data_IF_576842990176
#
_entry.id   IF_576842990176
#
_cell.length_a   1.000
_cell.length_b   1.000
_cell.length_c   1.000
_cell.angle_alpha   90.00
_cell.angle_beta   90.00
_cell.angle_gamma   90.00
#
_symmetry.space_group_name_H-M   'P 1'
#
loop_
_entity.id
_entity.type
_entity.pdbx_description
1 polymer ?
#
# COMPACT_ATOMS: atom_id res chain seq x y z
N UNK A 1 -23.70 -5.07 5.05
CA UNK A 1 -23.46 -6.46 3.71
C UNK A 1 -22.83 -7.60 4.64
N UNK A 2 -23.54 -8.58 5.02
CA UNK A 2 -22.94 -9.87 5.56
C UNK A 2 -22.13 -10.09 4.48
N UNK A 3 -20.84 -10.29 5.22
CA UNK A 3 -19.26 -11.00 4.43
C UNK A 3 -19.52 -12.32 4.98
N UNK A 4 -19.90 -13.23 3.54
CA UNK A 4 -20.28 -14.65 3.43
C UNK A 4 -19.43 -15.39 4.11
N UNK A 5 -18.78 -15.88 5.47
CA UNK A 5 -17.40 -16.11 5.85
C UNK A 5 -17.41 -17.91 5.28
N UNK A 6 -15.90 -17.81 4.25
CA UNK A 6 -15.58 -18.66 3.73
C UNK A 6 -15.28 -19.72 4.64
N UNK A 7 -15.79 -20.78 4.64
CA UNK A 7 -14.70 -22.21 5.25
C UNK A 7 -13.27 -21.89 4.98
N UNK A 8 -12.55 -22.52 6.22
CA UNK A 8 -11.16 -22.36 5.83
C UNK A 8 -10.51 -23.21 5.12
N UNK A 9 -11.06 -24.20 4.44
CA UNK A 9 -10.53 -24.98 3.15
C UNK A 9 -10.66 -23.86 2.02
N UNK A 10 -11.78 -23.29 1.86
CA UNK A 10 -11.99 -22.41 0.87
C UNK A 10 -10.93 -21.39 0.91
N UNK A 11 -10.82 -20.68 2.39
CA UNK A 11 -9.89 -19.47 2.63
C UNK A 11 -8.32 -20.08 2.58
N UNK A 12 -7.98 -21.11 2.44
CA UNK A 12 -6.63 -22.20 2.48
C UNK A 12 -6.64 -21.72 0.79
N UNK A 13 -7.07 -22.25 0.02
CA UNK A 13 -7.17 -22.42 -1.30
C UNK A 13 -7.33 -21.03 -2.23
N UNK A 14 -7.74 -19.97 -1.51
CA UNK A 14 -8.06 -18.55 -2.29
C UNK A 14 -6.67 -17.61 -1.66
N UNK A 15 -6.06 -18.11 -0.55
CA UNK A 15 -4.83 -17.53 -0.02
C UNK A 15 -3.66 -17.68 -0.70
N UNK A 16 -3.28 -19.42 -1.17
CA UNK A 16 -2.37 -20.30 -2.47
C UNK A 16 -2.72 -19.71 -3.41
N UNK A 17 -4.13 -19.40 -4.03
CA UNK A 17 -4.30 -18.86 -5.48
C UNK A 17 -3.93 -17.42 -5.67
N UNK A 18 -3.82 -16.44 -4.84
CA UNK A 18 -3.84 -15.12 -4.63
C UNK A 18 -1.90 -14.95 -4.64
N UNK A 19 -1.40 -15.84 -3.85
CA UNK A 19 -0.34 -15.85 -3.66
C UNK A 19 0.70 -16.29 -4.75
N UNK A 20 0.45 -17.43 -5.51
CA UNK A 20 0.55 -17.65 -6.47
C UNK A 20 0.43 -17.05 -7.74
N UNK A 21 -0.65 -15.78 -7.85
CA UNK A 21 -0.78 -15.05 -9.28
C UNK A 21 -0.10 -14.02 -8.83
N UNK A 22 0.52 -13.85 -7.58
CA UNK A 22 0.86 -12.51 -7.21
C UNK A 22 2.45 -12.94 -7.85
N UNK A 23 3.14 -13.62 -7.46
CA UNK A 23 4.44 -14.80 -7.81
C UNK A 23 4.62 -14.77 -9.63
N UNK A 24 3.67 -15.25 -10.47
CA UNK A 24 3.71 -15.89 -11.68
C UNK A 24 2.90 -15.24 -12.53
N UNK A 25 1.86 -14.04 -12.40
CA UNK A 25 1.28 -13.72 -13.32
C UNK A 25 0.03 -14.59 -14.06
N UNK A 26 0.07 -15.87 -13.75
CA UNK A 26 -0.79 -16.88 -14.65
C UNK A 26 -1.78 -17.72 -14.01
N UNK A 27 -2.94 -17.43 -14.50
CA UNK A 27 -4.03 -17.94 -14.48
C UNK A 27 -3.98 -19.58 -13.34
N UNK A 28 -4.26 -19.72 -12.17
CA UNK A 28 -3.87 -20.96 -11.04
C UNK A 28 -4.87 -22.03 -11.51
N UNK A 29 -4.19 -23.51 -11.53
CA UNK A 29 -5.08 -24.55 -12.07
C UNK A 29 -5.29 -25.21 -11.11
N UNK A 30 -6.59 -26.00 -10.93
CA UNK A 30 -6.94 -26.75 -9.70
C UNK A 30 -5.65 -27.81 -9.43
N UNK A 31 -5.18 -28.69 -10.33
CA UNK A 31 -4.05 -29.32 -9.92
C UNK A 31 -2.84 -28.87 -9.08
N UNK A 32 -2.57 -27.30 -9.54
CA UNK A 32 -1.59 -27.13 -9.20
C UNK A 32 -1.61 -26.34 -7.42
N UNK A 33 -2.97 -26.22 -7.60
CA UNK A 33 -3.46 -25.67 -6.36
C UNK A 33 -3.87 -26.38 -4.91
N UNK A 34 -4.40 -27.87 -5.78
CA UNK A 34 -3.96 -29.25 -5.03
C UNK A 34 -2.40 -29.42 -4.00
N UNK A 35 -1.48 -29.62 -4.54
CA UNK A 35 -0.18 -29.13 -4.76
C UNK A 35 0.02 -28.72 -3.63
N UNK A 36 -0.10 -27.05 -4.38
CA UNK A 36 0.40 -26.10 -3.38
C UNK A 36 -0.23 -26.01 -1.44
N UNK A 37 -1.59 -26.43 -1.41
CA UNK A 37 -2.62 -25.98 -0.46
C UNK A 37 -1.80 -26.85 0.65
N UNK A 38 -1.58 -28.15 0.74
CA UNK A 38 -0.79 -29.10 1.13
C UNK A 38 -2.26 -29.88 1.81
N UNK A 39 -3.82 -29.40 1.36
CA UNK A 39 -4.90 -29.94 1.87
C UNK A 39 -5.30 -31.31 1.18
N UNK A 40 -5.69 -32.08 2.64
CA UNK A 40 -5.87 -33.78 2.74
C UNK A 40 -7.31 -34.04 1.75
N UNK A 41 -7.24 -33.40 0.69
CA UNK A 41 -8.89 -33.21 0.15
C UNK A 41 -8.27 -33.89 -1.80
N UNK A 42 -9.58 -34.64 -2.31
CA UNK A 42 -9.37 -34.77 -3.87
C UNK A 42 -9.57 -33.51 -4.58
N UNK A 43 -9.06 -33.92 -5.85
CA UNK A 43 -9.03 -32.72 -7.36
C UNK A 43 -10.69 -32.57 -7.15
N UNK A 44 -11.58 -33.31 -7.21
CA UNK A 44 -12.66 -32.85 -7.26
C UNK A 44 -13.41 -31.92 -6.51
N UNK A 45 -12.87 -31.87 -5.10
CA UNK A 45 -12.83 -31.26 -4.23
C UNK A 45 -12.41 -29.72 -4.45
N UNK A 46 -11.35 -29.74 -4.33
CA UNK A 46 -10.71 -28.21 -5.09
C UNK A 46 -11.18 -27.78 -6.25
N UNK A 47 -11.79 -28.55 -7.08
CA UNK A 47 -12.41 -27.81 -8.14
C UNK A 47 -14.03 -27.61 -8.14
N UNK A 48 -14.80 -28.15 -7.11
CA UNK A 48 -15.66 -27.65 -6.50
C UNK A 48 -15.53 -26.03 -5.34
N UNK A 49 -14.82 -26.07 -4.49
CA UNK A 49 -14.69 -25.02 -3.82
C UNK A 49 -13.95 -23.93 -4.89
N UNK A 50 -13.08 -24.13 -5.74
CA UNK A 50 -12.86 -23.18 -6.85
C UNK A 50 -13.92 -22.55 -7.55
N UNK A 51 -15.24 -23.54 -7.77
CA UNK A 51 -16.40 -23.22 -8.20
C UNK A 51 -17.21 -22.33 -7.35
N UNK A 52 -17.28 -22.63 -5.98
CA UNK A 52 -17.60 -21.63 -5.21
C UNK A 52 -17.41 -20.51 -4.87
N UNK A 53 -15.76 -20.47 -4.83
CA UNK A 53 -14.70 -19.58 -4.95
C UNK A 53 -15.55 -17.88 -5.98
N UNK A 54 -15.50 -18.71 -7.33
CA UNK A 54 -16.06 -18.21 -8.22
C UNK A 54 -17.40 -17.41 -8.06
N UNK A 55 -18.85 -18.38 -7.74
CA UNK A 55 -19.72 -18.28 -7.62
C UNK A 55 -19.94 -17.14 -6.64
N UNK A 56 -19.51 -16.94 -5.17
CA UNK A 56 -18.78 -15.71 -4.71
C UNK A 56 -18.37 -15.06 -5.10
N UNK A 57 -17.61 -14.49 -6.57
CA UNK A 57 -16.89 -13.55 -7.30
C UNK A 57 -15.43 -13.25 -6.52
N UNK A 58 -14.78 -14.49 -5.76
CA UNK A 58 -13.84 -14.31 -5.44
C UNK A 58 -12.45 -14.19 -6.03
N UNK A 59 -12.95 -15.53 -7.24
CA UNK A 59 -11.73 -15.71 -8.34
C UNK A 59 -13.02 -15.79 -10.05
N UNK A 60 -12.10 -15.59 -10.81
CA UNK A 60 -12.69 -15.71 -12.27
C UNK A 60 -12.16 -16.16 -13.11
N UNK A 61 -12.47 -17.34 -14.15
CA UNK A 61 -12.12 -17.72 -15.28
C UNK A 61 -11.93 -16.78 -15.98
N UNK A 62 -10.30 -16.23 -16.73
CA UNK A 62 -10.17 -15.66 -17.92
C UNK A 62 -10.63 -16.69 -19.15
N UNK A 63 -10.93 -17.60 -19.35
CA UNK A 63 -11.14 -18.16 -20.28
C UNK A 63 -11.48 -19.74 -19.85
N UNK A 64 -12.36 -20.46 -20.68
CA UNK A 64 -13.30 -21.45 -20.66
C UNK A 64 -11.99 -23.05 -20.22
N UNK A 65 -10.64 -22.86 -20.46
CA UNK A 65 -9.72 -23.82 -20.30
C UNK A 65 -8.79 -23.13 -19.37
N UNK A 66 -8.72 -21.74 -18.98
CA UNK A 66 -7.83 -21.38 -18.32
C UNK A 66 -8.02 -21.70 -16.78
N UNK A 67 -6.86 -21.57 -15.81
CA UNK A 67 -6.95 -21.56 -13.99
C UNK A 67 -8.03 -20.51 -13.72
N UNK A 68 -8.07 -19.96 -12.58
CA UNK A 68 -8.55 -18.82 -12.03
C UNK A 68 -7.91 -17.73 -11.78
N UNK A 69 -8.30 -16.75 -12.13
CA UNK A 69 -7.25 -15.36 -11.47
C UNK A 69 -8.29 -14.40 -9.95
N UNK A 70 -7.62 -13.96 -9.18
CA UNK A 70 -8.20 -12.98 -8.00
C UNK A 70 -9.01 -11.90 -8.57
N UNK A 71 -10.20 -11.85 -8.37
CA UNK A 71 -11.07 -10.11 -8.84
C UNK A 71 -10.80 -9.54 -7.69
N UNK A 72 -11.25 -8.11 -7.85
CA UNK A 72 -10.92 -7.16 -6.98
C UNK A 72 -11.09 -7.73 -5.17
N UNK A 73 -12.59 -8.09 -5.15
CA UNK A 73 -13.13 -8.64 -4.09
C UNK A 73 -12.33 -9.83 -3.86
N UNK A 74 -11.55 -10.96 -4.30
CA UNK A 74 -10.66 -11.56 -4.18
C UNK A 74 -9.40 -11.67 -3.45
N UNK A 75 -8.96 -10.14 -3.88
CA UNK A 75 -7.58 -9.83 -3.23
C UNK A 75 -7.70 -8.65 -1.79
N UNK A 76 -8.86 -8.37 -2.07
CA UNK A 76 -9.25 -6.91 -1.32
C UNK A 76 -9.77 -8.47 0.68
N UNK A 77 -10.14 -9.79 0.52
CA UNK A 77 -10.82 -10.54 1.27
C UNK A 77 -8.99 -11.32 1.77
N UNK A 78 -8.19 -11.51 0.50
CA UNK A 78 -6.64 -11.80 1.00
C UNK A 78 -6.18 -11.06 2.34
N UNK A 79 -5.82 -9.65 1.57
CA UNK A 79 -5.24 -8.35 2.43
C UNK A 79 -6.02 -8.53 3.48
N UNK A 80 -7.72 -8.16 3.83
CA UNK A 80 -8.16 -7.96 4.86
C UNK A 80 -8.25 -8.96 6.04
N UNK A 81 -7.75 -10.32 5.61
CA UNK A 81 -7.96 -11.36 6.20
C UNK A 81 -7.02 -12.50 6.38
N UNK A 82 -6.67 -13.10 4.92
CA UNK A 82 -5.62 -14.29 4.94
C UNK A 82 -4.16 -13.50 5.20
N UNK A 83 -4.08 -12.41 4.66
CA UNK A 83 -2.22 -11.70 4.78
C UNK A 83 -1.80 -12.16 6.20
N UNK A 84 -1.09 -12.76 6.71
CA UNK A 84 -0.06 -12.53 7.82
C UNK A 84 1.07 -11.80 7.78
N UNK A 85 0.79 -10.36 8.47
CA UNK A 85 1.94 -9.34 7.94
C UNK A 85 3.31 -10.25 8.89
N UNK A 86 3.95 -10.75 8.61
CA UNK A 86 5.32 -10.41 9.70
C UNK A 86 6.32 -9.28 9.18
N UNK A 87 6.67 -9.08 10.55
CA UNK A 87 8.17 -8.19 10.74
C UNK A 87 8.80 -8.16 9.75
N UNK A 88 9.61 -6.86 9.50
CA UNK A 88 10.76 -7.12 8.23
C UNK A 88 11.81 -7.16 9.50
N UNK A 89 13.08 -7.97 8.87
CA UNK A 89 13.87 -8.70 9.40
C UNK A 89 14.63 -7.43 9.99
N UNK A 90 15.34 -7.68 10.96
CA UNK A 90 16.05 -5.94 11.48
C UNK A 90 17.04 -5.52 10.79
N UNK A 91 17.85 -6.40 9.93
CA UNK A 91 18.91 -6.11 8.93
C UNK A 91 18.30 -5.04 7.97
N UNK A 92 17.05 -5.21 7.45
CA UNK A 92 15.85 -5.08 6.03
C UNK A 92 15.39 -3.29 6.92
N UNK A 93 15.62 -3.19 7.67
CA UNK A 93 14.67 -2.20 8.44
C UNK A 93 15.63 -1.43 9.18
N UNK A 94 17.24 -1.49 9.05
CA UNK A 94 18.01 -0.49 9.44
C UNK A 94 18.46 -0.02 7.66
N UNK A 95 18.77 -1.03 6.81
CA UNK A 95 19.16 -0.78 5.22
C UNK A 95 17.93 0.41 4.92
N UNK A 96 16.86 0.46 5.52
CA UNK A 96 15.75 0.70 4.92
C UNK A 96 16.03 2.65 5.73
N UNK A 97 16.03 2.21 7.28
CA UNK A 97 16.33 3.86 7.78
C UNK A 97 17.80 4.72 7.20
N UNK A 98 18.43 4.05 6.82
CA UNK A 98 19.91 4.66 5.96
C UNK A 98 19.77 5.00 4.65
N UNK A 99 18.28 4.55 3.74
CA UNK A 99 18.18 4.79 2.72
C UNK A 99 17.32 5.76 2.45
N UNK A 100 16.69 5.97 3.74
CA UNK A 100 15.51 6.93 3.97
C UNK A 100 15.95 7.85 4.44
N UNK A 101 17.13 8.46 4.28
CA UNK A 101 17.64 9.44 6.11
C UNK A 101 16.79 10.76 5.18
N UNK A 102 17.12 11.67 6.57
CA UNK A 102 16.37 12.88 6.60
C UNK A 102 16.96 13.50 6.14
N UNK A 103 18.34 13.62 5.76
CA UNK A 103 19.36 14.82 5.35
C UNK A 103 19.42 14.74 3.79
N UNK A 104 18.66 13.79 2.96
CA UNK A 104 18.77 13.60 1.57
C UNK A 104 18.06 14.21 1.37
N UNK A 105 18.30 14.82 -0.19
CA UNK A 105 16.97 15.90 -0.87
C UNK A 105 16.00 15.06 -1.04
N UNK A 106 15.30 15.88 -1.78
CA UNK A 106 13.34 15.30 -1.95
C UNK A 106 14.00 14.20 -2.94
N UNK A 107 14.37 14.76 -4.36
CA UNK A 107 14.38 13.83 -5.47
C UNK A 107 15.91 12.35 -4.97
N UNK A 108 16.63 12.45 -3.89
CA UNK A 108 17.53 11.45 -3.47
C UNK A 108 16.38 10.95 -3.10
N UNK A 109 15.47 11.54 -1.82
CA UNK A 109 14.23 10.28 -1.03
C UNK A 109 13.51 9.48 -2.40
N UNK A 110 13.00 10.37 -3.72
CA UNK A 110 12.13 9.52 -4.21
C UNK A 110 13.12 8.38 -4.85
N UNK A 111 14.46 8.98 -4.96
CA UNK A 111 15.00 7.64 -6.05
C UNK A 111 14.93 6.35 -4.83
N UNK A 112 15.64 6.93 -3.78
CA UNK A 112 15.90 5.68 -2.85
C UNK A 112 14.80 5.01 -2.80
N UNK A 113 13.18 5.59 -2.04
CA UNK A 113 12.06 4.75 -1.92
C UNK A 113 11.59 4.14 -3.24
N UNK A 114 11.83 4.72 -4.97
CA UNK A 114 11.33 3.93 -5.70
C UNK A 114 12.18 2.41 -6.10
N UNK A 115 13.85 2.65 -5.82
CA UNK A 115 14.60 1.47 -5.68
C UNK A 115 14.56 0.61 -4.94
N UNK A 116 14.19 1.12 -3.42
CA UNK A 116 13.82 -0.10 -2.52
C UNK A 116 12.46 -0.92 -2.34
N UNK A 117 11.43 -0.06 -2.84
CA UNK A 117 9.93 -0.63 -3.72
C UNK A 117 10.21 -1.70 -4.58
N UNK A 118 11.34 -1.44 -5.32
CA UNK A 118 11.58 -2.70 -6.50
C UNK A 118 12.02 -3.90 -5.81
N UNK A 119 13.31 -3.44 -4.87
CA UNK A 119 13.89 -4.47 -4.57
C UNK A 119 13.17 -5.27 -3.68
N UNK A 120 12.00 -4.59 -2.75
CA UNK A 120 11.63 -5.36 -1.66
C UNK A 120 10.47 -6.29 -2.22
N UNK A 121 10.04 -5.90 -3.62
CA UNK A 121 8.64 -6.10 -4.02
C UNK A 121 8.73 -7.26 -5.63
N UNK A 122 10.34 -6.92 -6.09
CA UNK A 122 10.60 -7.63 -7.14
C UNK A 122 9.61 -6.96 -8.22
N UNK A 123 8.73 -5.78 -8.15
CA UNK A 123 8.23 -5.37 -9.19
C UNK A 123 8.80 -3.77 -9.73
N UNK A 124 8.25 -3.26 -10.47
CA UNK A 124 8.46 -1.84 -10.78
C UNK A 124 8.06 -1.15 -9.64
N UNK A 125 8.90 -0.57 -8.57
CA UNK A 125 8.65 0.71 -8.00
C UNK A 125 8.92 2.23 -8.59
N UNK A 126 7.49 3.04 -7.86
CA UNK A 126 6.84 4.15 -9.03
C UNK A 126 6.82 5.00 -7.84
N UNK A 127 7.65 6.27 -7.04
CA UNK A 127 7.35 7.25 -6.86
C UNK A 127 6.98 8.11 -6.96
N UNK A 128 6.04 8.96 -7.03
CA UNK A 128 5.82 10.46 -7.46
C UNK A 128 5.88 11.20 -6.48
N UNK A 129 5.80 12.48 -6.34
CA UNK A 129 5.56 13.78 -5.64
C UNK A 129 5.02 15.36 -6.29
N UNK A 130 4.27 15.36 -5.93
CA UNK A 130 3.27 16.38 -5.82
C UNK A 130 4.33 17.42 -6.77
N UNK A 131 4.23 17.78 -8.15
CA UNK A 131 4.72 18.53 -8.69
C UNK A 131 4.85 20.56 -7.81
N UNK A 132 6.02 20.72 -7.25
CA UNK A 132 6.33 21.58 -6.79
C UNK A 132 5.70 22.76 -7.39
N UNK A 133 4.54 23.17 -7.73
CA UNK A 133 4.43 24.48 -8.06
C UNK A 133 5.56 25.40 -7.50
N UNK A 134 6.28 26.45 -8.11
CA UNK A 134 7.12 27.62 -7.43
C UNK A 134 6.55 28.28 -6.64
N UNK A 135 6.49 27.63 -5.32
CA UNK A 135 6.03 28.44 -4.48
C UNK A 135 6.55 30.22 -4.80
N UNK A 136 6.06 31.17 -5.32
CA UNK A 136 6.54 32.34 -5.10
C UNK A 136 5.77 33.05 -3.59
N UNK A 137 6.88 33.11 -2.50
CA UNK A 137 6.59 33.97 -1.51
C UNK A 137 6.60 35.47 -2.04
N UNK A 138 5.09 35.96 -1.95
CA UNK A 138 4.88 37.05 -2.23
C UNK A 138 4.70 38.16 -1.27
N UNK A 139 3.80 37.80 -0.06
CA UNK A 139 4.32 38.96 1.14
C UNK A 139 4.09 37.51 2.48
N UNK A 140 4.97 38.65 3.75
CA UNK A 140 4.83 38.21 5.09
C UNK A 140 4.34 38.90 6.18
N UNK A 141 3.55 38.58 6.67
CA UNK A 141 3.40 39.42 7.65
C UNK A 141 3.13 38.94 8.74
N UNK A 142 3.33 39.48 10.31
CA UNK A 142 4.16 39.16 11.48
C UNK A 142 2.82 39.94 12.30
N UNK A 143 1.80 39.40 12.81
CA UNK A 143 1.25 39.32 13.78
C UNK A 143 0.86 39.47 15.29
N UNK A 144 1.87 39.85 16.51
CA UNK A 144 2.02 39.60 17.37
C UNK A 144 0.48 39.33 17.95
N UNK A 145 0.71 38.38 19.42
CA UNK A 145 -0.64 37.75 19.51
C UNK A 145 -0.29 38.08 21.59
N UNK A 146 -1.32 37.63 21.98
CA UNK A 146 -0.96 37.31 23.56
C UNK A 146 -0.13 36.75 24.04
N UNK A 147 0.80 37.04 24.79
CA UNK A 147 1.97 36.58 25.53
C UNK A 147 3.01 35.79 24.21
N UNK A 148 3.74 34.96 24.36
CA UNK A 148 5.34 34.72 23.37
C UNK A 148 4.57 34.27 22.27
N UNK A 149 3.61 34.47 21.47
CA UNK A 149 2.97 34.45 20.14
C UNK A 149 3.09 35.26 19.73
N UNK A 150 3.49 34.56 17.51
CA UNK A 150 3.14 35.14 16.98
C UNK A 150 2.22 34.52 15.71
N UNK A 151 1.43 35.60 14.92
CA UNK A 151 0.87 35.20 14.25
C UNK A 151 1.77 35.41 12.61
N UNK A 152 2.19 34.07 12.00
CA UNK A 152 2.82 34.33 10.53
C UNK A 152 1.63 34.22 9.40
N UNK A 153 1.79 35.11 8.76
CA UNK A 153 0.66 34.89 7.35
C UNK A 153 1.73 34.95 6.28
N UNK A 154 1.49 33.86 5.57
CA UNK A 154 2.45 33.59 4.37
C UNK A 154 1.49 33.95 3.14
N UNK A 155 1.44 34.43 1.91
CA UNK A 155 0.46 35.23 0.89
C UNK A 155 1.49 34.07 -0.14
N UNK A 156 1.01 33.14 -0.13
CA UNK A 156 1.86 31.73 -1.60
C UNK A 156 1.12 31.71 -2.94
N UNK A 157 1.97 32.31 -4.01
CA UNK A 157 1.21 32.49 -5.28
C UNK A 157 -0.50 33.85 -4.92
N UNK A 158 -0.88 33.93 -6.14
CA UNK A 158 -2.00 34.39 -6.32
C UNK A 158 -3.45 34.20 -5.33
N UNK A 159 -3.54 33.04 -4.66
CA UNK A 159 -4.58 32.27 -3.90
C UNK A 159 -4.58 31.59 -3.17
N UNK A 160 -3.23 31.17 -2.52
CA UNK A 160 -2.92 30.69 -1.15
C UNK A 160 -2.30 31.36 -0.37
N UNK A 161 -2.88 31.40 0.73
CA UNK A 161 -2.34 32.03 2.23
C UNK A 161 -2.51 31.15 3.23
N UNK A 162 -1.45 30.98 3.40
CA UNK A 162 -1.08 29.83 4.95
C UNK A 162 -0.56 30.46 5.93
N UNK A 163 -1.06 30.38 7.21
CA UNK A 163 -1.26 31.26 8.41
C UNK A 163 -0.88 29.98 9.28
N UNK A 164 0.39 30.23 9.81
CA UNK A 164 0.66 29.63 11.85
C UNK A 164 1.21 30.52 12.87
N UNK A 165 1.20 30.06 13.82
CA UNK A 165 1.35 30.72 15.13
C UNK A 165 2.40 29.92 15.63
N UNK A 166 3.51 30.37 15.74
CA UNK A 166 4.87 29.96 16.62
C UNK A 166 4.66 30.88 17.69
N UNK A 167 6.13 30.37 18.50
CA UNK A 167 6.14 30.37 19.85
C UNK A 167 7.63 30.89 19.88
N UNK A 168 7.69 32.35 20.23
CA UNK A 168 8.89 32.78 20.46
C UNK A 168 9.42 33.35 21.89
N UNK A 169 11.07 32.97 21.62
CA UNK A 169 11.46 33.05 23.35
C UNK A 169 11.28 34.66 24.09
N UNK A 170 11.23 35.51 23.67
CA UNK A 170 10.35 36.81 23.82
C UNK A 170 9.26 37.25 23.36
N UNK A 171 8.53 38.48 24.05
CA UNK A 171 6.95 39.04 23.93
C UNK A 171 7.69 40.28 22.10
N UNK A 172 7.06 40.33 21.69
CA UNK A 172 7.35 41.69 20.44
C UNK A 172 5.83 42.30 20.22
N UNK A 173 6.40 43.57 20.74
CA UNK A 173 5.15 44.18 20.52
C UNK A 173 5.27 44.88 19.06
N UNK A 174 4.01 45.64 18.95
CA UNK A 174 4.41 46.47 17.30
C UNK A 174 5.08 47.50 17.41
#
# INVERSE_FOLDING_TARGET
MVTAVLNDRAQRLLKVLVERYIREGQPVGSKTLLQDSGLPVSAATVRNIMAELEDRGFVVSPHTSAGRIPTQQGYRFFVDTLVTVSPLEGHILNNLKLELDAEKSADELVASASQLLSSLTRQAGLVTMPSRQRLSLRQVEFLPLSGNRILVILVVNEKDVQNRVIHTQREFTE
#
